data_IF_953717541226
#
_entry.id   IF_953717541226
#
_cell.length_a   1.000
_cell.length_b   1.000
_cell.length_c   1.000
_cell.angle_alpha   90.00
_cell.angle_beta   90.00
_cell.angle_gamma   90.00
#
_symmetry.space_group_name_H-M   'P 1'
#
loop_
_entity.id
_entity.type
_entity.pdbx_description
1 polymer ?
#
# COMPACT_ATOMS: atom_id res chain seq x y z
N UNK A 1 -12.42 -7.29 1.84
CA UNK A 1 -12.41 -6.25 2.39
C UNK A 1 -13.35 -5.15 2.07
N UNK A 2 -13.87 -4.15 2.86
CA UNK A 2 -14.87 -3.41 2.34
C UNK A 2 -14.94 -2.72 1.20
N UNK A 3 -13.20 -2.32 1.04
CA UNK A 3 -12.85 -1.48 0.07
C UNK A 3 -12.25 -1.86 -1.51
N UNK A 4 -12.27 -3.20 -1.77
CA UNK A 4 -11.71 -4.15 -2.24
C UNK A 4 -13.15 -4.58 -3.25
N UNK A 5 -12.50 -4.81 -4.66
CA UNK A 5 -13.81 -4.90 -5.57
C UNK A 5 -13.65 -6.19 -5.78
N UNK A 6 -14.37 -7.06 -6.53
CA UNK A 6 -14.55 -8.16 -6.63
C UNK A 6 -13.39 -8.89 -7.93
N UNK A 7 -12.81 -9.82 -7.72
CA UNK A 7 -11.79 -10.13 -8.85
C UNK A 7 -11.88 -9.99 -10.41
N UNK A 8 -11.06 -8.88 -11.28
CA UNK A 8 -11.87 -8.77 -12.60
C UNK A 8 -12.61 -7.31 -12.53
N UNK A 9 -13.10 -7.26 -11.62
CA UNK A 9 -14.25 -5.87 -11.50
C UNK A 9 -13.37 -4.77 -11.36
N UNK A 10 -13.96 -3.57 -12.53
CA UNK A 10 -12.89 -2.41 -12.01
C UNK A 10 -13.13 -1.46 -10.53
N UNK A 11 -12.20 -1.49 -9.78
CA UNK A 11 -11.93 -0.68 -8.70
C UNK A 11 -12.45 0.90 -8.77
N UNK A 12 -13.15 1.66 -7.90
CA UNK A 12 -13.44 3.15 -8.09
C UNK A 12 -12.17 3.59 -7.53
N UNK A 13 -11.76 4.43 -8.21
CA UNK A 13 -10.37 5.25 -7.56
C UNK A 13 -10.28 5.92 -5.97
N UNK A 14 -11.46 6.87 -5.90
CA UNK A 14 -10.98 6.85 -4.90
C UNK A 14 -11.40 6.24 -3.47
N UNK A 15 -12.21 5.04 -4.00
CA UNK A 15 -12.59 3.98 -2.91
C UNK A 15 -11.10 3.68 -2.64
N UNK A 16 -10.24 3.31 -3.59
CA UNK A 16 -8.93 3.04 -3.52
C UNK A 16 -7.70 3.35 -2.92
N UNK A 17 -8.01 4.95 -3.22
CA UNK A 17 -7.02 6.27 -2.72
C UNK A 17 -7.69 6.35 -1.07
N UNK A 18 -9.08 6.39 -0.89
CA UNK A 18 -9.01 6.57 0.51
C UNK A 18 -8.85 5.53 1.95
N UNK A 19 -8.93 4.21 1.09
CA UNK A 19 -8.26 3.13 1.90
C UNK A 19 -6.96 2.77 1.99
N UNK A 20 -6.61 3.35 0.87
CA UNK A 20 -4.91 3.20 0.64
C UNK A 20 -4.37 4.51 1.95
N UNK A 21 -5.07 5.65 2.14
CA UNK A 21 -4.64 6.32 2.97
C UNK A 21 -4.68 6.12 4.41
N UNK A 22 -6.00 5.48 4.79
CA UNK A 22 -6.88 5.06 5.96
C UNK A 22 -5.51 3.85 6.38
N UNK A 23 -5.35 3.40 5.77
CA UNK A 23 -4.54 1.97 5.99
C UNK A 23 -2.79 2.75 6.26
N UNK A 24 -2.47 3.30 6.02
CA UNK A 24 -1.31 4.26 6.49
C UNK A 24 -1.22 3.91 8.05
N UNK A 25 -0.09 2.69 8.70
CA UNK A 25 0.25 2.95 9.69
C UNK A 25 -1.19 2.42 10.88
N UNK A 26 -1.96 1.94 10.44
CA UNK A 26 -3.43 1.59 10.79
C UNK A 26 -3.84 0.11 10.48
N UNK A 27 -4.56 -0.80 11.32
CA UNK A 27 -4.88 -1.91 10.74
C UNK A 27 -5.91 -2.10 10.28
N UNK A 28 -6.39 -3.35 9.39
CA UNK A 28 -7.68 -3.59 8.88
C UNK A 28 -8.72 -3.43 9.11
N UNK A 29 -8.69 -4.30 10.42
CA UNK A 29 -9.67 -4.39 11.18
C UNK A 29 -10.31 -2.92 12.29
N UNK A 30 -9.39 -1.54 12.48
CA UNK A 30 -9.47 -0.22 12.68
C UNK A 30 -10.42 0.33 11.61
N UNK A 31 -9.74 0.41 10.52
CA UNK A 31 -10.28 0.78 9.16
C UNK A 31 -11.28 0.55 8.76
N UNK A 32 -11.83 -0.47 9.10
CA UNK A 32 -13.34 -1.21 8.02
C UNK A 32 -14.22 -0.47 8.79
N UNK A 33 -14.82 0.16 10.06
CA UNK A 33 -15.75 0.88 10.48
C UNK A 33 -15.37 2.17 9.80
N UNK A 34 -14.41 3.30 10.03
CA UNK A 34 -13.91 4.54 9.32
C UNK A 34 -14.14 4.50 7.55
N UNK A 35 -13.77 3.43 6.95
CA UNK A 35 -14.10 3.59 5.72
C UNK A 35 -16.08 3.51 5.14
N UNK A 36 -16.49 2.72 5.92
CA UNK A 36 -17.89 2.55 5.88
C UNK A 36 -18.19 4.31 5.93
N UNK A 37 -17.89 4.90 7.39
CA UNK A 37 -18.76 6.06 7.72
C UNK A 37 -18.04 7.15 6.70
N UNK A 38 -17.07 7.31 6.06
CA UNK A 38 -16.24 8.23 5.12
C UNK A 38 -17.25 8.11 4.03
N UNK A 39 -17.53 6.64 3.62
CA UNK A 39 -18.56 6.40 1.96
C UNK A 39 -19.65 6.95 2.58
N UNK A 40 -20.55 6.60 3.27
CA UNK A 40 -22.10 7.15 4.04
C UNK A 40 -21.96 8.30 3.82
N UNK A 41 -21.10 8.91 4.32
CA UNK A 41 -20.95 10.85 4.76
C UNK A 41 -20.67 11.53 3.39
N UNK A 42 -19.66 10.87 2.61
CA UNK A 42 -19.01 11.66 1.55
C UNK A 42 -18.90 10.63 0.93
N UNK A 43 -19.65 9.77 -0.10
CA UNK A 43 -19.47 8.90 -1.54
C UNK A 43 -18.95 9.09 -2.42
N UNK A 44 -18.73 10.55 -2.93
CA UNK A 44 -17.59 10.66 -3.96
C UNK A 44 -16.89 11.81 -3.07
N UNK A 45 -15.28 12.30 -4.13
CA UNK A 45 -14.74 13.23 -3.66
C UNK A 45 -15.36 14.50 -3.82
N UNK A 46 -16.33 14.82 -4.76
CA UNK A 46 -16.30 16.20 -4.53
C UNK A 46 -17.03 16.76 -3.26
N UNK A 47 -17.84 15.90 -2.62
CA UNK A 47 -18.34 15.78 -1.51
C UNK A 47 -17.78 16.15 -0.07
N UNK A 48 -16.32 14.97 -0.14
CA UNK A 48 -15.25 15.43 0.85
C UNK A 48 -13.89 16.40 0.49
N UNK A 49 -14.46 17.16 -0.73
CA UNK A 49 -13.83 18.48 -1.05
C UNK A 49 -14.07 19.62 -0.79
N UNK A 50 -15.57 19.58 -0.62
CA UNK A 50 -16.59 20.89 -0.06
C UNK A 50 -16.95 20.55 1.12
N UNK A 51 -16.23 19.18 2.07
CA UNK A 51 -16.63 19.32 3.52
C UNK A 51 -15.52 20.16 3.97
N UNK A 52 -16.15 20.86 5.11
CA UNK A 52 -15.26 21.87 6.31
C UNK A 52 -14.26 20.87 6.56
N UNK A 53 -12.69 21.16 6.77
CA UNK A 53 -11.84 20.16 7.24
C UNK A 53 -12.20 20.12 8.31
N UNK A 54 -12.70 20.70 9.66
CA UNK A 54 -13.18 20.51 11.12
C UNK A 54 -13.98 18.51 10.88
N UNK A 55 -15.10 18.64 9.95
CA UNK A 55 -15.69 17.86 10.11
C UNK A 55 -15.20 16.49 9.31
N UNK A 56 -14.06 16.72 8.40
CA UNK A 56 -13.41 15.70 8.32
C UNK A 56 -12.18 14.92 9.23
N UNK A 57 -11.67 15.97 10.07
CA UNK A 57 -11.03 15.77 11.13
C UNK A 57 -11.73 15.19 12.14
N UNK A 58 -13.01 15.49 12.75
CA UNK A 58 -13.97 14.37 13.48
C UNK A 58 -13.89 13.30 13.00
N UNK A 59 -14.43 13.15 11.91
CA UNK A 59 -14.98 12.02 11.34
C UNK A 59 -13.71 10.80 10.91
N UNK A 60 -12.26 11.50 11.36
CA UNK A 60 -11.13 11.07 11.54
C UNK A 60 -10.61 10.52 13.20
N UNK A 61 -11.04 11.41 14.07
CA UNK A 61 -11.24 11.09 15.10
C UNK A 61 -10.71 9.45 15.48
N UNK A 62 -9.66 9.13 16.10
CA UNK A 62 -9.54 7.85 16.50
C UNK A 62 -8.28 6.88 15.78
N UNK A 63 -8.17 7.49 13.94
CA UNK A 63 -7.50 6.86 13.32
C UNK A 63 -5.78 7.09 13.64
N UNK A 64 -5.83 8.03 14.18
CA UNK A 64 -4.10 9.16 14.58
C UNK A 64 -3.63 9.42 13.41
N UNK A 65 -2.56 10.71 13.29
CA UNK A 65 -2.10 10.98 12.32
C UNK A 65 -2.33 11.74 11.99
N UNK A 66 -3.12 12.96 12.21
CA UNK A 66 -4.15 13.49 11.63
C UNK A 66 -3.21 14.83 10.50
N UNK A 67 -2.14 14.63 10.41
CA UNK A 67 -1.26 14.95 8.67
C UNK A 67 -2.33 14.36 7.90
N UNK A 68 -2.75 12.97 7.88
CA UNK A 68 -3.22 12.17 6.77
C UNK A 68 -4.66 12.83 6.79
N UNK A 69 -5.24 12.92 7.63
CA UNK A 69 -6.54 13.76 7.15
C UNK A 69 -6.24 14.87 6.67
N UNK A 70 -5.63 16.14 6.79
CA UNK A 70 -5.50 16.76 6.67
C UNK A 70 -4.80 17.17 4.86
N UNK A 71 -4.29 15.79 4.69
CA UNK A 71 -3.47 16.10 3.13
C UNK A 71 -4.49 15.06 2.45
N UNK A 72 -5.60 14.13 2.84
CA UNK A 72 -6.35 13.42 2.58
C UNK A 72 -7.49 14.90 2.36
N UNK A 73 -8.03 15.63 2.38
CA UNK A 73 -8.83 16.68 2.45
C UNK A 73 -8.34 17.69 1.33
N UNK A 74 -7.37 18.23 1.61
CA UNK A 74 -6.23 18.65 0.46
C UNK A 74 -6.02 18.63 -0.51
N UNK A 75 -6.01 17.06 -0.82
CA UNK A 75 -6.07 15.95 -2.28
C UNK A 75 -7.06 15.91 -2.82
N UNK A 76 -7.95 15.33 -2.11
CA UNK A 76 -9.55 16.26 -2.60
C UNK A 76 -10.08 17.13 -3.37
N UNK A 77 -9.56 18.46 -2.77
CA UNK A 77 -9.57 19.93 -3.28
C UNK A 77 -8.75 19.78 -4.50
N UNK A 78 -7.65 19.25 -4.71
CA UNK A 78 -6.62 19.64 -5.89
C UNK A 78 -7.31 18.54 -7.16
N UNK A 79 -7.49 17.56 -6.11
CA UNK A 79 -8.57 16.50 -7.99
C UNK A 79 -9.83 16.85 -7.82
N UNK A 80 -10.87 17.67 -7.12
CA UNK A 80 -11.85 18.68 -8.07
C UNK A 80 -11.82 19.94 -8.91
N UNK A 81 -10.32 20.46 -8.42
CA UNK A 81 -10.29 21.34 -8.71
C UNK A 81 -9.38 21.82 -10.16
N UNK A 82 -8.08 20.50 -10.51
CA UNK A 82 -7.25 20.55 -11.59
C UNK A 82 -7.45 19.08 -12.27
N UNK A 83 -8.49 18.31 -11.67
CA UNK A 83 -8.35 16.82 -12.53
C UNK A 83 -10.22 16.47 -13.39
N UNK A 84 -10.95 17.43 -12.37
CA UNK A 84 -12.59 17.31 -12.40
C UNK A 84 -13.14 16.56 -11.90
N UNK A 85 -12.36 15.94 -10.78
CA UNK A 85 -13.00 15.41 -10.31
C UNK A 85 -12.21 13.62 -10.01
N UNK A 86 -12.05 13.90 -10.96
CA UNK A 86 -11.53 12.42 -11.97
C UNK A 86 -9.66 12.02 -11.45
N UNK A 87 -9.47 11.15 -10.58
CA UNK A 87 -7.85 10.64 -10.53
C UNK A 87 -7.36 10.48 -11.55
N UNK A 88 -5.88 10.89 -12.13
CA UNK A 88 -5.08 10.90 -12.71
C UNK A 88 -4.95 9.65 -12.88
N UNK A 89 -4.36 8.57 -13.87
CA UNK A 89 -4.02 7.24 -14.16
C UNK A 89 -2.65 6.96 -14.30
N UNK A 90 -2.32 8.04 -14.57
CA UNK A 90 -0.78 8.49 -14.14
C UNK A 90 -0.22 8.44 -13.11
N UNK A 91 0.76 7.44 -12.66
CA UNK A 91 1.78 6.81 -11.87
C UNK A 91 2.42 8.76 -11.16
N UNK A 92 3.07 9.42 -12.41
CA UNK A 92 3.73 10.81 -11.99
C UNK A 92 3.12 11.64 -11.54
N UNK A 93 1.47 11.55 -12.69
CA UNK A 93 0.75 12.48 -11.85
C UNK A 93 0.23 12.09 -10.36
N UNK A 94 0.11 11.19 -10.17
CA UNK A 94 -0.47 10.34 -8.74
C UNK A 94 0.25 11.04 -7.77
N UNK A 95 1.86 10.98 -7.89
CA UNK A 95 2.89 11.12 -6.65
C UNK A 95 2.98 13.11 -6.62
N UNK A 96 2.15 13.92 -7.40
CA UNK A 96 2.58 15.05 -7.60
C UNK A 96 0.89 15.29 -6.50
N UNK A 97 0.16 14.61 -6.37
CA UNK A 97 -1.25 15.09 -5.50
C UNK A 97 -0.40 14.91 -3.79
N UNK A 98 -1.19 16.08 -3.20
CA UNK A 98 -1.01 15.68 -1.80
C UNK A 98 -1.45 14.46 -0.63
N UNK A 99 0.03 14.11 -0.22
CA UNK A 99 -0.28 12.73 0.60
C UNK A 99 -0.29 11.58 -0.03
N UNK A 100 0.06 11.76 -1.48
CA UNK A 100 0.80 10.34 -2.07
C UNK A 100 1.84 10.38 -2.19
N UNK A 101 2.60 9.37 -1.77
CA UNK A 101 3.97 8.95 -2.02
C UNK A 101 3.86 7.85 -2.89
N UNK A 102 5.47 7.14 -3.33
CA UNK A 102 5.51 6.17 -4.33
C UNK A 102 4.34 5.14 -3.96
N UNK A 103 4.26 4.52 -2.81
CA UNK A 103 3.26 3.18 -2.39
C UNK A 103 1.76 3.62 -2.52
N UNK A 104 1.53 5.13 -2.43
CA UNK A 104 -0.55 5.14 -2.92
C UNK A 104 -0.01 4.93 -4.42
N UNK A 105 0.83 6.30 -4.58
CA UNK A 105 0.59 5.97 -6.13
C UNK A 105 0.56 4.81 -7.10
N UNK A 106 1.38 4.00 -6.95
CA UNK A 106 1.76 2.93 -7.45
C UNK A 106 0.34 1.68 -7.20
N UNK A 107 -0.25 1.85 -5.55
CA UNK A 107 -1.19 0.98 -5.38
C UNK A 107 -2.75 1.62 -6.17
N UNK A 108 -2.71 2.95 -6.57
CA UNK A 108 -3.64 3.47 -7.17
C UNK A 108 -3.73 2.92 -8.43
N UNK A 109 -2.51 3.61 -9.32
CA UNK A 109 -2.27 3.12 -10.55
C UNK A 109 -2.51 1.50 -11.10
N UNK A 110 -1.99 0.80 -9.77
CA UNK A 110 -2.51 -1.10 -10.71
C UNK A 110 -4.16 -1.34 -10.26
N UNK A 111 -3.73 -0.98 -8.68
CA UNK A 111 -5.65 -1.33 -8.44
C UNK A 111 -6.51 -0.86 -9.27
N UNK A 112 -6.84 0.57 -9.11
CA UNK A 112 -7.94 1.22 -9.78
C UNK A 112 -7.61 1.01 -11.18
N UNK A 113 -6.55 1.42 -11.88
CA UNK A 113 -6.22 1.88 -13.38
C UNK A 113 -5.84 0.59 -13.95
N UNK A 114 -5.53 -0.57 -13.45
CA UNK A 114 -4.77 -1.70 -14.41
C UNK A 114 -3.41 -1.75 -14.94
N UNK A 115 -2.69 -0.71 -13.77
CA UNK A 115 -1.74 -0.74 -14.75
C UNK A 115 -0.36 -1.62 -14.52
N UNK A 116 0.61 -2.02 -15.00
CA UNK A 116 1.48 -2.72 -14.72
C UNK A 116 2.66 -2.36 -13.63
N UNK A 117 1.97 -1.86 -12.52
CA UNK A 117 2.86 -1.40 -11.68
C UNK A 117 2.81 -1.69 -10.51
N UNK A 118 3.78 -1.92 -9.13
CA UNK A 118 3.39 -2.07 -8.04
C UNK A 118 3.72 -1.12 -7.18
N UNK A 119 2.61 -1.26 -5.72
CA UNK A 119 3.27 -0.61 -4.66
C UNK A 119 4.11 -1.85 -3.62
N UNK A 120 5.21 -1.32 -2.96
CA UNK A 120 6.09 -2.22 -2.19
C UNK A 120 5.99 -1.84 -0.68
N UNK A 121 4.85 -2.53 -0.08
CA UNK A 121 4.84 -2.46 1.24
C UNK A 121 5.82 -3.75 2.04
N UNK A 122 5.64 -3.70 3.25
CA UNK A 122 6.40 -4.42 4.23
C UNK A 122 6.26 -6.02 3.72
N UNK A 123 5.08 -6.18 3.34
CA UNK A 123 4.75 -7.82 3.01
C UNK A 123 5.37 -8.07 1.69
N UNK A 124 4.74 -7.09 0.73
CA UNK A 124 5.38 -7.57 -0.86
C UNK A 124 7.21 -7.20 -0.54
N UNK A 125 7.58 -6.22 0.18
CA UNK A 125 9.06 -6.41 -0.03
C UNK A 125 9.79 -7.65 1.06
N UNK A 126 9.32 -8.19 1.82
CA UNK A 126 9.50 -9.65 2.50
C UNK A 126 9.22 -10.80 1.53
N UNK A 127 7.84 -10.48 0.24
CA UNK A 127 7.52 -11.67 -0.05
C UNK A 127 8.72 -11.60 -1.57
N UNK A 128 8.91 -10.39 -2.39
CA UNK A 128 9.81 -10.56 -3.24
C UNK A 128 11.57 -10.67 -2.69
N UNK A 129 11.72 -10.27 -1.91
CA UNK A 129 13.20 -10.35 -1.39
C UNK A 129 13.49 -12.45 -0.95
N UNK A 130 12.17 -13.19 -0.47
CA UNK A 130 12.60 -14.37 -0.28
C UNK A 130 11.88 -15.29 -1.90
N UNK A 131 11.55 -14.81 -2.62
CA UNK A 131 11.12 -15.11 -3.65
C UNK A 131 12.84 -15.30 -4.53
N UNK A 132 13.26 -14.08 -4.62
CA UNK A 132 14.25 -13.81 -5.77
C UNK A 132 15.83 -14.16 -4.38
N UNK A 133 15.79 -14.57 -3.51
CA UNK A 133 17.01 -14.78 -2.54
C UNK A 133 17.53 -13.16 -1.95
N UNK A 134 17.20 -12.01 -2.22
CA UNK A 134 17.82 -10.68 -2.28
C UNK A 134 18.49 -10.78 -0.73
N UNK A 135 19.78 -10.60 -0.46
CA UNK A 135 20.51 -11.06 0.77
C UNK A 135 21.31 -9.76 0.70
N UNK A 136 21.16 -8.32 0.34
CA UNK A 136 21.34 -7.04 0.62
C UNK A 136 20.30 -6.54 1.73
N UNK A 137 21.20 -6.08 2.56
CA UNK A 137 20.34 -5.65 4.04
C UNK A 137 19.40 -4.34 3.89
N UNK A 138 18.05 -4.30 4.57
CA UNK A 138 17.32 -3.06 3.93
C UNK A 138 17.99 -2.19 5.44
N UNK A 139 18.04 -1.01 4.72
CA UNK A 139 16.79 -0.14 3.19
C UNK A 139 18.16 -0.33 2.22
N UNK A 140 19.13 -0.65 2.32
CA UNK A 140 19.82 -0.78 0.47
C UNK A 140 19.07 -1.53 -0.30
N UNK A 141 18.34 -2.87 0.19
CA UNK A 141 18.34 -3.90 -0.87
C UNK A 141 16.59 -3.18 -1.37
N UNK A 142 16.15 -1.84 -0.84
CA UNK A 142 14.77 -1.30 -1.59
C UNK A 142 14.85 -1.12 -2.78
N UNK A 143 15.89 -0.49 -3.86
CA UNK A 143 15.79 -0.45 -4.96
C UNK A 143 15.54 -1.59 -5.80
N UNK A 144 16.66 -2.79 -5.65
CA UNK A 144 16.59 -3.78 -6.02
C UNK A 144 15.06 -3.89 -5.90
N UNK A 145 14.46 -4.50 -4.67
CA UNK A 145 13.15 -5.11 -4.56
C UNK A 145 12.19 -4.33 -5.12
N UNK A 146 12.45 -3.24 -5.40
CA UNK A 146 10.73 -2.39 -6.06
C UNK A 146 11.12 -2.70 -7.22
N UNK A 147 12.67 -2.72 -7.80
CA UNK A 147 12.31 -2.78 -9.49
C UNK A 147 12.28 -4.81 -9.25
N UNK A 148 12.61 -5.85 -8.69
CA UNK A 148 12.27 -7.09 -9.19
C UNK A 148 10.22 -7.07 -8.74
N UNK A 149 10.18 -6.65 -8.14
CA UNK A 149 8.25 -6.71 -8.05
C UNK A 149 7.63 -5.81 -9.08
N UNK A 150 8.23 -5.01 -9.62
CA UNK A 150 7.91 -4.19 -10.97
C UNK A 150 7.98 -5.31 -12.06
N UNK A 151 9.12 -5.99 -12.34
CA UNK A 151 9.30 -6.65 -13.17
C UNK A 151 8.23 -8.22 -13.22
N UNK A 152 7.85 -8.24 -11.96
CA UNK A 152 7.07 -9.23 -11.90
C UNK A 152 5.61 -9.01 -11.85
N UNK A 153 5.13 -7.38 -11.78
CA UNK A 153 3.63 -6.97 -12.02
C UNK A 153 3.38 -7.31 -13.99
N UNK A 154 2.31 -8.01 -13.78
CA UNK A 154 1.57 -8.50 -15.46
C UNK A 154 0.84 -7.73 -15.66
N UNK A 155 0.82 -7.31 -16.94
CA UNK A 155 0.10 -6.31 -18.02
C UNK A 155 -1.35 -6.27 -17.84
N UNK A 156 -1.84 -7.89 -17.22
CA UNK A 156 -3.42 -7.89 -16.77
C UNK A 156 -3.72 -8.61 -15.62
N UNK A 157 -5.07 -7.53 -14.91
CA UNK A 157 -5.06 -7.76 -13.86
C UNK A 157 -4.08 -7.18 -12.76
N UNK A 158 -3.12 -6.18 -12.94
CA UNK A 158 -2.30 -6.09 -11.77
C UNK A 158 -2.77 -6.00 -10.58
N UNK A 159 -3.86 -5.03 -10.79
CA UNK A 159 -4.43 -4.98 -9.11
C UNK A 159 -4.95 -5.81 -8.47
N UNK A 160 -5.29 -7.15 -9.15
CA UNK A 160 -5.10 -8.81 -8.46
C UNK A 160 -4.51 -8.96 -8.04
N UNK A 161 -3.15 -9.12 -8.92
CA UNK A 161 -1.93 -9.27 -8.50
C UNK A 161 -1.24 -8.51 -7.46
N UNK A 162 -0.99 -7.81 -7.60
CA UNK A 162 -0.64 -6.59 -6.23
C UNK A 162 -1.79 -6.76 -4.66
N UNK A 163 -2.71 -6.86 -5.31
CA UNK A 163 -3.42 -7.60 -3.79
C UNK A 163 -3.51 -8.89 -2.88
N UNK A 164 -3.02 -9.63 -4.17
CA UNK A 164 -2.68 -11.01 -3.62
C UNK A 164 -1.59 -11.34 -3.03
N UNK A 165 -0.61 -10.43 -3.83
CA UNK A 165 0.98 -10.56 -3.20
C UNK A 165 1.41 -9.26 -1.95
N UNK A 166 0.38 -8.94 -1.74
CA UNK A 166 0.16 -8.10 -0.32
C UNK A 166 -0.58 -9.18 0.74
N UNK A 167 -2.23 -10.13 0.26
CA UNK A 167 -1.94 -10.98 1.26
C UNK A 167 -1.23 -12.20 1.62
N UNK A 168 -0.56 -12.49 0.16
CA UNK A 168 0.70 -13.76 0.53
C UNK A 168 1.66 -13.66 1.70
N UNK A 169 1.81 -12.08 1.60
CA UNK A 169 2.44 -11.62 2.57
C UNK A 169 2.13 -11.43 4.04
N UNK A 170 0.66 -11.47 4.39
CA UNK A 170 0.30 -11.20 5.37
C UNK A 170 -0.21 -12.39 6.03
N UNK A 171 -0.72 -13.56 5.26
CA UNK A 171 -1.32 -14.66 5.92
C UNK A 171 -0.26 -16.06 5.67
N UNK A 172 0.35 -16.15 4.66
CA UNK A 172 1.72 -17.46 4.07
C UNK A 172 2.70 -17.06 4.34
N UNK A 173 3.45 -16.07 3.83
CA UNK A 173 4.85 -15.26 3.74
C UNK A 173 4.82 -14.67 5.20
N UNK A 174 4.82 -15.02 5.89
CA UNK A 174 4.71 -14.29 7.33
C UNK A 174 5.94 -13.92 7.87
N UNK A 175 6.40 -13.11 8.93
CA UNK A 175 8.13 -12.47 9.52
C UNK A 175 8.17 -13.29 9.72
N UNK A 176 7.58 -14.67 10.61
CA UNK A 176 8.25 -15.32 11.27
C UNK A 176 7.18 -16.50 11.05
N UNK A 177 8.08 -18.16 11.24
CA UNK A 177 7.39 -18.83 10.92
C UNK A 177 6.27 -19.28 9.59
N UNK A 178 6.95 -19.00 8.30
CA UNK A 178 6.43 -18.85 7.19
C UNK A 178 5.67 -20.53 6.73
N UNK A 179 4.30 -19.94 5.80
CA UNK A 179 3.80 -21.51 5.52
C UNK A 179 4.29 -21.98 4.55
N UNK A 180 5.39 -22.15 4.03
CA UNK A 180 6.60 -22.28 2.79
C UNK A 180 5.52 -23.46 2.13
N UNK A 181 5.54 -24.86 2.78
CA UNK A 181 4.52 -25.45 2.15
C UNK A 181 3.77 -25.32 1.60
N UNK A 182 3.16 -24.26 1.73
CA UNK A 182 1.41 -23.91 1.26
C UNK A 182 1.65 -22.97 0.14
N UNK A 183 2.68 -22.33 0.17
CA UNK A 183 2.97 -21.37 -0.44
C UNK A 183 2.76 -21.44 -2.38
N UNK A 184 2.06 -20.64 -2.52
CA UNK A 184 2.15 -21.05 -4.33
C UNK A 184 3.35 -20.73 -5.23
N UNK A 185 4.15 -20.15 -4.43
CA UNK A 185 5.36 -19.84 -5.39
C UNK A 185 6.52 -20.61 -4.84
N UNK A 186 5.95 -21.76 -4.12
CA UNK A 186 7.15 -22.43 -3.39
C UNK A 186 8.40 -22.98 -4.34
N UNK A 187 7.88 -23.67 -5.28
CA UNK A 187 8.56 -24.35 -6.24
C UNK A 187 9.51 -23.09 -6.66
N UNK A 188 9.08 -21.97 -6.80
CA UNK A 188 10.21 -20.88 -7.60
C UNK A 188 10.65 -19.97 -6.29
N UNK A 189 10.94 -20.21 -5.14
CA UNK A 189 11.00 -19.57 -3.87
C UNK A 189 12.80 -19.83 -3.83
N UNK A 190 13.76 -18.89 -3.94
CA UNK A 190 14.61 -19.09 -3.73
C UNK A 190 15.26 -19.31 -2.48
N UNK A 191 14.50 -18.19 -1.10
CA UNK A 191 14.53 -18.74 -0.12
C UNK A 191 14.33 -19.79 0.38
N UNK A 192 13.05 -20.51 0.11
CA UNK A 192 12.27 -21.65 0.43
C UNK A 192 13.42 -22.65 -0.13
N UNK A 193 13.94 -22.87 -1.27
CA UNK A 193 14.65 -23.41 -1.34
C UNK A 193 16.33 -23.64 -1.08
N UNK A 194 16.97 -23.14 -0.64
CA UNK A 194 17.70 -22.13 0.48
C UNK A 194 17.67 -23.12 2.19
N UNK A 195 16.62 -22.68 2.41
CA UNK A 195 15.85 -23.18 3.54
C UNK A 195 16.28 -21.49 4.37
N UNK A 196 16.49 -20.14 3.73
CA UNK A 196 16.91 -18.96 4.42
C UNK A 196 15.53 -18.40 4.91
N UNK A 197 14.43 -18.71 4.09
CA UNK A 197 12.74 -17.86 4.51
C UNK A 197 13.41 -17.12 6.20
N UNK A 198 13.00 -16.96 6.63
CA UNK A 198 13.43 -17.16 8.25
C UNK A 198 14.61 -15.79 8.00
N UNK A 199 15.70 -15.60 7.41
CA UNK A 199 16.59 -14.92 7.50
C UNK A 199 16.51 -13.71 6.34
N UNK A 200 15.40 -13.39 5.72
CA UNK A 200 15.30 -12.56 4.76
C UNK A 200 13.85 -11.67 4.89
N UNK A 201 13.55 -10.63 4.73
CA UNK A 201 14.96 -9.46 4.16
C UNK A 201 15.51 -9.60 5.26
N UNK A 202 17.29 -9.33 5.23
CA UNK A 202 18.16 -9.62 6.31
C UNK A 202 17.91 -7.50 6.34
N UNK A 203 18.25 -7.61 7.73
CA UNK A 203 17.88 -6.07 8.21
C UNK A 203 19.84 -5.69 8.66
N UNK A 204 20.04 -4.18 7.85
CA UNK A 204 21.26 -3.57 8.36
C UNK A 204 21.21 -3.90 10.37
N UNK A 205 22.52 -3.72 11.44
CA UNK A 205 22.51 -3.12 12.48
C UNK A 205 21.88 -2.05 13.07
N UNK A 206 21.25 -1.69 13.82
CA UNK A 206 20.81 -0.31 14.34
C UNK A 206 21.94 -0.05 14.47
N UNK A 207 22.10 1.25 14.41
CA UNK A 207 23.15 2.58 14.70
C UNK A 207 22.91 2.66 16.16
N UNK A 208 24.14 2.85 17.07
CA UNK A 208 24.31 2.60 18.46
C UNK A 208 23.27 4.36 18.33
N UNK A 209 22.14 3.98 19.99
CA UNK A 209 21.79 5.34 20.10
C UNK A 209 22.91 6.47 20.88
N UNK A 210 22.71 7.46 20.54
CA UNK A 210 24.05 8.25 21.21
C UNK A 210 23.77 8.10 22.58
N UNK A 211 24.53 7.87 23.42
CA UNK A 211 24.35 8.08 25.34
C UNK A 211 24.11 9.58 25.37
N UNK A 212 23.33 10.14 25.71
CA UNK A 212 22.88 11.21 26.59
C UNK A 212 23.53 11.87 27.62
N UNK A 213 24.77 12.11 27.30
CA UNK A 213 25.52 12.80 29.39
C UNK A 213 24.71 13.48 29.37
N UNK A 214 24.01 13.18 30.34
CA UNK A 214 23.75 14.70 31.54
C UNK A 214 24.79 15.55 31.89
#
# INVERSE_FOLDING_TARGET
LPWRSAPGDVADPYHVWLSEIMLQQTTVATVGPYFRAFLERWPHIHGLAAAPLDDVLHGWQGLGYYARARNLHRCAGVVVRDHDGEFPADEAALLKLPGIGPYTAGAIAAIAFGLPTTAVDGNVERAMARLHGVETPLPRAKPEITRLARLAAPTERAGDYLQAVMDLGATTCTPRNPSCGRCPWAGSCTAFAAGTAELLPRKSPKPERPTRRG
#
